data_IF_496534495114
#
_entry.id   IF_496534495114
#
_cell.length_a   1.000
_cell.length_b   1.000
_cell.length_c   1.000
_cell.angle_alpha   90.00
_cell.angle_beta   90.00
_cell.angle_gamma   90.00
#
_symmetry.space_group_name_H-M   'P 1'
#
loop_
_entity.id
_entity.type
_entity.pdbx_description
1 polymer ?
#
# COMPACT_ATOMS: atom_id res chain seq x y z
N UNK A 1 3.14 -47.99 -5.38
CA UNK A 1 1.91 -46.86 -4.86
C UNK A 1 2.79 -45.88 -4.50
N UNK A 2 2.82 -44.46 -4.75
CA UNK A 2 3.37 -43.53 -4.07
C UNK A 2 2.62 -42.74 -2.95
N UNK A 3 3.68 -42.84 -2.23
CA UNK A 3 3.13 -42.68 -0.39
C UNK A 3 2.49 -42.15 -0.25
N UNK A 4 0.87 -41.98 0.55
CA UNK A 4 -0.15 -41.21 0.47
C UNK A 4 0.54 -40.06 1.05
N UNK A 5 1.33 -39.76 2.19
CA UNK A 5 1.42 -38.98 3.36
C UNK A 5 2.80 -38.26 2.43
N UNK A 6 3.25 -38.40 1.73
CA UNK A 6 4.09 -37.67 1.33
C UNK A 6 3.61 -36.76 0.10
N UNK A 7 2.53 -36.93 -0.36
CA UNK A 7 2.04 -36.09 -1.73
C UNK A 7 0.97 -34.98 -0.70
N UNK A 8 0.56 -35.18 0.65
CA UNK A 8 -0.12 -34.49 1.39
C UNK A 8 0.78 -33.41 1.88
N UNK A 9 2.09 -33.85 2.64
CA UNK A 9 3.14 -32.92 3.04
C UNK A 9 3.45 -32.10 1.47
N UNK A 10 4.03 -32.56 0.59
CA UNK A 10 3.88 -31.91 -0.38
C UNK A 10 3.23 -30.53 -0.83
N UNK A 11 1.65 -31.20 -1.35
CA UNK A 11 1.03 -30.12 -1.17
C UNK A 11 0.77 -29.20 -0.47
N UNK A 12 0.44 -29.29 0.69
CA UNK A 12 0.52 -28.15 1.97
C UNK A 12 2.26 -27.18 1.95
N UNK A 13 3.12 -28.15 1.71
CA UNK A 13 4.27 -26.97 1.42
C UNK A 13 4.16 -25.95 -0.20
N UNK A 14 3.74 -26.56 -0.77
CA UNK A 14 3.38 -25.89 -1.82
C UNK A 14 2.23 -24.89 -1.88
N UNK A 15 1.45 -24.92 -0.84
CA UNK A 15 0.03 -24.68 -1.02
C UNK A 15 1.04 -23.36 -0.05
N UNK A 16 1.65 -23.43 1.01
CA UNK A 16 1.91 -22.41 2.23
C UNK A 16 2.75 -21.45 1.28
N UNK A 17 3.77 -22.03 0.03
CA UNK A 17 4.72 -21.05 -0.79
C UNK A 17 3.70 -20.35 -1.55
N UNK A 18 2.71 -20.86 -2.35
CA UNK A 18 2.14 -19.98 -2.95
C UNK A 18 0.87 -19.42 -2.39
N UNK A 19 0.55 -19.16 -0.87
CA UNK A 19 0.10 -18.36 -0.06
C UNK A 19 0.78 -17.22 0.41
N UNK A 20 1.79 -17.17 0.39
CA UNK A 20 2.93 -15.94 0.91
C UNK A 20 3.55 -15.13 -0.60
N UNK A 21 2.89 -15.69 -2.02
CA UNK A 21 2.51 -14.79 -2.78
C UNK A 21 1.59 -14.17 -2.95
N UNK A 22 0.20 -14.44 -2.46
CA UNK A 22 -1.05 -13.69 -2.47
C UNK A 22 -1.02 -12.70 -1.56
N UNK A 23 -1.38 -11.99 -2.60
CA UNK A 23 -1.91 -10.18 -1.74
C UNK A 23 -3.67 -10.36 -0.93
N UNK A 24 -3.89 -11.41 -0.79
CA UNK A 24 -5.15 -11.72 0.00
C UNK A 24 -5.72 -13.16 -0.21
N UNK A 25 -4.61 -13.89 0.96
CA UNK A 25 -5.42 -15.37 0.86
C UNK A 25 -6.77 -15.73 2.05
N UNK A 26 -7.61 -15.53 1.14
CA UNK A 26 -8.88 -16.46 1.38
C UNK A 26 -8.99 -17.77 1.61
N UNK A 27 -8.73 -18.46 2.72
CA UNK A 27 -9.32 -19.37 2.83
C UNK A 27 -10.57 -20.41 3.15
N UNK A 28 -11.70 -19.31 2.48
CA UNK A 28 -12.87 -20.01 2.57
C UNK A 28 -13.27 -20.46 1.12
N UNK A 29 -13.35 -21.73 1.61
CA UNK A 29 -13.17 -22.85 0.44
C UNK A 29 -14.74 -22.99 0.45
N UNK A 30 -15.57 -22.51 1.25
CA UNK A 30 -17.16 -21.97 0.74
C UNK A 30 -17.97 -21.10 -0.24
N UNK A 31 -16.83 -20.22 -0.81
CA UNK A 31 -17.29 -19.65 -1.38
C UNK A 31 -17.46 -20.02 -3.14
N UNK A 32 -16.90 -21.33 -3.54
CA UNK A 32 -17.99 -21.89 -4.49
C UNK A 32 -17.89 -23.66 -4.18
N UNK A 33 -18.54 -23.68 -2.62
CA UNK A 33 -19.38 -25.20 -2.16
C UNK A 33 -20.75 -24.54 -2.82
N UNK A 34 -21.15 -26.04 -3.20
CA UNK A 34 -22.51 -26.10 -3.69
C UNK A 34 -24.02 -25.82 -2.56
N UNK A 35 -23.59 -25.84 -1.41
CA UNK A 35 -24.62 -25.07 -0.67
C UNK A 35 -25.65 -24.76 -0.85
N UNK A 36 -26.62 -24.97 -1.19
CA UNK A 36 -27.83 -24.12 -1.84
C UNK A 36 -28.41 -23.08 -0.46
N UNK A 37 -27.82 -22.85 0.29
CA UNK A 37 -28.71 -22.20 1.85
C UNK A 37 -28.25 -20.81 1.40
N UNK A 38 -29.65 -20.02 0.79
CA UNK A 38 -29.90 -18.62 0.91
C UNK A 38 -29.74 -17.80 1.86
N UNK A 39 -28.40 -18.15 3.20
CA UNK A 39 -28.68 -17.43 4.23
C UNK A 39 -26.71 -16.55 4.07
N UNK A 40 -26.93 -15.19 4.25
CA UNK A 40 -26.14 -14.58 4.76
C UNK A 40 -24.85 -15.34 5.47
N UNK A 41 -23.90 -15.21 4.98
CA UNK A 41 -22.71 -15.95 5.91
C UNK A 41 -22.07 -15.31 6.96
N UNK A 42 -22.78 -13.75 7.10
CA UNK A 42 -22.56 -12.82 7.77
C UNK A 42 -20.63 -12.85 7.78
N UNK A 43 -19.71 -13.29 6.72
CA UNK A 43 -18.85 -13.21 6.40
C UNK A 43 -18.03 -11.62 5.92
N UNK A 44 -17.42 -11.24 7.31
CA UNK A 44 -16.95 -9.97 6.65
C UNK A 44 -15.81 -10.51 6.19
N UNK A 45 -15.31 -9.69 4.70
CA UNK A 45 -15.02 -9.47 4.20
C UNK A 45 -13.21 -9.07 5.07
N UNK A 46 -12.54 -9.23 5.44
CA UNK A 46 -12.02 -8.84 5.71
C UNK A 46 -10.08 -8.89 4.74
N UNK A 47 -10.58 -7.38 3.94
CA UNK A 47 -9.59 -7.49 3.36
C UNK A 47 -8.11 -7.05 3.57
N UNK A 48 -7.09 -8.20 3.94
CA UNK A 48 -6.15 -9.38 4.88
C UNK A 48 -4.97 -8.26 4.47
N UNK A 49 -5.26 -6.68 4.01
CA UNK A 49 -4.27 -5.58 3.79
C UNK A 49 -4.62 -4.57 5.47
N UNK A 50 -5.54 -5.15 5.89
CA UNK A 50 -5.35 -4.30 7.29
C UNK A 50 -5.28 -2.32 6.91
N UNK A 51 -6.38 -1.88 6.23
CA UNK A 51 -6.50 -0.41 6.33
C UNK A 51 -7.69 -0.31 7.24
N UNK A 52 -7.24 0.46 8.21
CA UNK A 52 -8.33 1.18 8.84
C UNK A 52 -9.11 2.35 8.27
N UNK A 53 -9.77 2.57 7.20
CA UNK A 53 -10.59 3.48 6.74
C UNK A 53 -11.91 4.05 7.78
N UNK A 54 -12.03 5.65 7.58
CA UNK A 54 -13.63 5.81 8.27
C UNK A 54 -14.33 6.16 7.27
N UNK A 55 -15.73 6.26 7.40
CA UNK A 55 -16.65 6.34 6.55
C UNK A 55 -16.04 7.63 5.40
N UNK A 56 -15.78 8.79 6.14
CA UNK A 56 -15.33 9.68 5.02
C UNK A 56 -13.79 10.02 4.39
N UNK A 57 -13.80 8.90 4.63
CA UNK A 57 -12.59 8.55 3.40
C UNK A 57 -12.80 8.36 2.19
N UNK A 58 -11.68 9.08 1.56
CA UNK A 58 -12.31 9.23 -0.02
C UNK A 58 -10.99 8.73 -0.66
N UNK A 59 -11.09 7.43 -1.43
CA UNK A 59 -10.44 6.76 -2.06
C UNK A 59 -10.16 6.96 -3.51
N UNK A 60 -9.62 7.12 -4.41
CA UNK A 60 -9.24 7.80 -5.76
C UNK A 60 -8.44 6.90 -6.68
N UNK A 61 -9.21 6.48 -7.73
CA UNK A 61 -8.32 5.96 -8.35
C UNK A 61 -8.13 6.11 -9.85
N UNK A 62 -6.77 6.07 -9.87
CA UNK A 62 -5.57 6.73 -11.12
C UNK A 62 -4.96 5.52 -11.73
N UNK A 63 -4.74 5.87 -13.35
CA UNK A 63 -3.74 4.99 -14.23
C UNK A 63 -2.36 5.44 -13.09
N UNK A 64 -1.42 4.49 -13.12
CA UNK A 64 -0.31 4.89 -12.36
C UNK A 64 1.51 4.32 -13.73
N UNK A 65 2.09 5.25 -13.29
CA UNK A 65 3.20 4.19 -14.03
C UNK A 65 4.43 4.13 -13.46
N UNK A 66 4.92 3.16 -13.29
CA UNK A 66 6.17 2.42 -12.62
C UNK A 66 5.74 1.50 -11.28
N UNK A 67 6.02 1.32 -10.20
CA UNK A 67 5.53 0.16 -9.53
C UNK A 67 5.41 1.13 -8.49
N UNK A 68 4.07 1.88 -7.86
CA UNK A 68 4.06 2.96 -6.76
C UNK A 68 3.28 2.03 -5.17
N UNK A 69 3.20 0.47 -5.72
CA UNK A 69 2.48 0.02 -4.54
C UNK A 69 3.23 0.15 -3.10
N UNK A 70 2.17 0.28 -1.76
CA UNK A 70 2.80 0.64 -0.58
C UNK A 70 3.51 1.64 -0.91
N UNK A 71 3.95 2.84 -1.94
CA UNK A 71 4.74 4.03 -1.13
C UNK A 71 3.69 5.72 -1.72
N UNK A 72 4.03 6.80 -0.77
CA UNK A 72 3.78 8.23 -1.24
C UNK A 72 3.85 8.10 -2.73
N UNK A 73 2.79 9.15 -3.12
CA UNK A 73 2.55 9.22 -4.80
C UNK A 73 2.32 10.66 -4.68
N UNK A 74 2.91 10.81 -6.03
CA UNK A 74 2.55 12.46 -6.75
C UNK A 74 1.71 12.26 -8.23
N UNK A 75 1.19 12.95 -8.16
CA UNK A 75 0.35 13.10 -9.59
C UNK A 75 0.77 13.88 -10.70
N UNK A 76 1.46 13.01 -11.64
CA UNK A 76 2.09 13.95 -13.00
C UNK A 76 0.68 14.79 -13.84
N UNK A 77 0.83 15.54 -14.13
CA UNK A 77 -0.50 16.41 -15.01
C UNK A 77 0.75 16.59 -16.18
N UNK A 78 0.80 16.72 -17.95
CA UNK A 78 1.61 16.83 -18.39
C UNK A 78 0.90 17.78 -19.06
N UNK A 79 1.62 19.25 -19.61
CA UNK A 79 0.83 20.82 -20.02
C UNK A 79 0.75 19.59 -21.47
N UNK A 80 -0.19 20.17 -21.96
CA UNK A 80 -0.04 20.03 -23.97
C UNK A 80 1.10 21.16 -24.16
N UNK A 81 2.32 20.31 -24.33
CA UNK A 81 3.75 20.86 -25.37
C UNK A 81 3.41 20.27 -27.32
N UNK A 82 3.19 21.26 -28.08
CA UNK A 82 3.70 20.93 -29.29
C UNK A 82 5.09 20.41 -29.17
N UNK A 83 4.76 18.98 -29.75
CA UNK A 83 5.59 17.55 -30.31
C UNK A 83 5.97 17.13 -28.98
N UNK A 84 5.26 16.90 -28.25
CA UNK A 84 5.41 15.59 -27.16
C UNK A 84 4.28 15.11 -27.14
N UNK A 85 4.53 13.59 -26.68
CA UNK A 85 3.40 12.81 -26.46
C UNK A 85 2.69 12.97 -25.44
N UNK A 86 1.55 13.75 -25.05
CA UNK A 86 0.42 13.78 -24.16
C UNK A 86 -0.04 12.74 -23.57
N UNK A 87 0.83 11.78 -22.10
CA UNK A 87 0.18 11.04 -21.52
C UNK A 87 -1.07 11.36 -20.80
N UNK A 88 -2.72 10.66 -20.41
CA UNK A 88 -2.75 10.45 -19.52
C UNK A 88 -2.51 11.20 -17.88
N UNK A 89 -3.19 11.84 -17.31
CA UNK A 89 -2.54 12.25 -15.66
C UNK A 89 -3.10 10.99 -15.05
N UNK A 90 -1.48 10.56 -14.66
CA UNK A 90 -0.80 9.38 -13.66
C UNK A 90 -0.30 9.81 -12.61
N UNK A 91 -0.38 9.02 -11.68
CA UNK A 91 0.57 8.50 -10.66
C UNK A 91 2.23 8.02 -10.60
N UNK A 92 2.93 8.54 -10.10
CA UNK A 92 4.24 7.78 -9.89
C UNK A 92 4.62 7.61 -8.50
N UNK A 93 5.44 6.98 -8.38
CA UNK A 93 6.05 6.84 -6.78
C UNK A 93 6.84 8.38 -6.65
N UNK A 94 6.41 8.82 -5.57
CA UNK A 94 6.60 10.12 -5.21
C UNK A 94 7.00 10.66 -3.85
N UNK A 95 7.07 11.86 -3.52
CA UNK A 95 6.86 12.46 -2.02
C UNK A 95 7.68 13.97 -1.96
N UNK A 96 8.12 14.04 -0.74
CA UNK A 96 8.27 15.30 -0.56
C UNK A 96 6.91 16.60 -0.56
N UNK A 97 7.55 17.49 -1.34
CA UNK A 97 6.29 18.30 -1.54
C UNK A 97 5.37 18.09 -2.55
N UNK A 98 5.48 17.29 -3.82
CA UNK A 98 4.75 16.79 -4.68
C UNK A 98 4.40 15.76 -4.14
N UNK A 99 3.78 15.73 -2.98
CA UNK A 99 3.01 14.09 -2.02
C UNK A 99 1.88 14.73 -2.39
N UNK A 100 0.64 13.66 -3.04
CA UNK A 100 -0.41 13.66 -3.81
C UNK A 100 -1.09 13.01 -2.30
N UNK A 101 -0.80 11.60 -2.20
CA UNK A 101 -1.06 10.79 -1.39
C UNK A 101 -0.53 9.23 -1.13
N UNK A 102 -1.26 8.72 -1.10
CA UNK A 102 -0.36 7.21 -0.48
C UNK A 102 -1.41 6.10 -1.29
N UNK A 103 -0.52 5.62 -2.30
CA UNK A 103 -0.66 4.23 -3.31
C UNK A 103 -1.18 3.09 -2.10
N UNK A 104 -2.12 2.49 -2.06
CA UNK A 104 -3.05 0.86 -0.88
C UNK A 104 -2.83 0.00 -2.05
N UNK A 105 -3.33 -0.03 -3.04
CA UNK A 105 -3.26 -1.32 -3.39
C UNK A 105 -2.92 -0.68 -5.63
N UNK A 106 -2.83 -1.86 -6.39
CA UNK A 106 -2.92 -1.54 -7.60
C UNK A 106 -3.60 -3.00 -8.44
N UNK A 107 -4.35 -2.66 -9.44
CA UNK A 107 -4.36 -3.31 -10.61
C UNK A 107 -3.84 -3.13 -11.83
N UNK A 108 -2.93 -4.08 -11.68
CA UNK A 108 -2.47 -4.61 -12.91
C UNK A 108 -2.75 -4.99 -14.64
N UNK A 109 -3.80 -5.55 -14.13
CA UNK A 109 -4.20 -5.77 -15.62
C UNK A 109 -5.21 -4.33 -16.05
N UNK A 110 -5.96 -3.47 -15.11
CA UNK A 110 -6.48 -2.10 -15.71
C UNK A 110 -5.51 -0.95 -15.53
N UNK A 111 -3.97 -1.36 -15.25
CA UNK A 111 -3.22 -0.49 -14.61
C UNK A 111 -4.00 0.94 -13.83
N UNK A 112 -4.81 0.90 -12.82
CA UNK A 112 -4.88 1.79 -12.24
C UNK A 112 -4.54 1.20 -10.75
N UNK A 113 -4.12 2.35 -9.81
CA UNK A 113 -3.84 2.31 -8.48
C UNK A 113 -4.72 3.14 -8.09
N UNK A 114 -5.22 2.32 -6.48
CA UNK A 114 -5.92 3.08 -5.40
C UNK A 114 -5.23 3.60 -4.45
N UNK A 115 -5.87 4.88 -4.35
CA UNK A 115 -4.62 6.05 -3.81
C UNK A 115 -5.97 6.66 -2.75
N UNK A 116 -5.16 6.83 -1.40
CA UNK A 116 -5.75 7.54 -0.41
C UNK A 116 -4.96 8.67 -0.23
N UNK A 117 -5.94 9.77 -0.44
CA UNK A 117 -5.12 11.11 -0.45
C UNK A 117 -4.50 11.22 0.95
N UNK A 118 -3.30 12.46 0.78
CA UNK A 118 -2.81 12.74 1.86
C UNK A 118 -3.34 13.65 3.07
N UNK A 119 -4.60 14.09 2.80
CA UNK A 119 -5.36 14.68 3.26
C UNK A 119 -6.43 13.36 4.46
N UNK A 120 -6.04 12.71 4.41
CA UNK A 120 -6.94 11.17 5.35
C UNK A 120 -6.05 11.21 5.95
N UNK A 121 -6.62 10.38 7.09
CA UNK A 121 -5.91 9.25 8.04
C UNK A 121 -5.93 8.10 7.49
N UNK A 122 -4.36 8.04 7.98
CA UNK A 122 -4.32 6.68 6.88
C UNK A 122 -3.27 6.27 8.06
N UNK A 123 -3.97 4.42 8.37
CA UNK A 123 -3.45 3.46 9.27
C UNK A 123 -2.67 1.89 8.42
N UNK A 124 -1.59 1.46 8.75
CA UNK A 124 -1.18 0.28 7.49
C UNK A 124 0.65 0.31 7.51
N UNK A 125 0.75 -0.88 6.73
CA UNK A 125 2.26 -1.23 6.55
C UNK A 125 2.53 -0.46 5.05
N UNK A 126 3.79 0.71 5.25
CA UNK A 126 4.41 0.79 3.43
C UNK A 126 5.30 0.88 3.77
N UNK A 127 6.10 1.34 2.23
CA UNK A 127 7.48 1.07 2.19
C UNK A 127 8.49 1.88 2.98
N UNK A 128 9.67 1.42 3.99
CA UNK A 128 10.61 2.16 4.47
C UNK A 128 12.01 2.03 3.51
N UNK A 129 12.89 2.97 3.14
CA UNK A 129 14.17 2.92 2.41
C UNK A 129 14.92 1.90 3.24
N UNK A 130 15.29 2.03 4.46
CA UNK A 130 15.96 1.26 5.64
C UNK A 130 15.42 0.63 6.44
N UNK A 131 16.23 0.12 7.11
CA UNK A 131 15.86 -0.68 8.72
C UNK A 131 15.92 0.44 9.60
N UNK A 132 15.80 1.50 9.44
CA UNK A 132 16.12 2.74 10.38
C UNK A 132 15.06 3.13 11.36
N UNK A 133 13.77 2.87 10.91
CA UNK A 133 12.90 3.55 11.04
C UNK A 133 12.08 2.53 12.53
N UNK A 134 12.31 2.93 13.57
CA UNK A 134 11.43 2.43 15.23
C UNK A 134 10.51 2.78 15.15
N UNK A 135 9.71 2.00 15.90
CA UNK A 135 8.70 2.64 16.82
C UNK A 135 8.89 3.67 17.68
N UNK A 136 7.62 4.73 17.40
CA UNK A 136 7.46 6.42 17.48
C UNK A 136 8.71 7.24 17.03
N UNK A 137 9.01 6.56 16.25
CA UNK A 137 9.90 7.75 15.26
C UNK A 137 8.92 8.11 13.83
N UNK A 138 9.46 10.07 13.92
CA UNK A 138 8.89 10.36 12.92
C UNK A 138 9.28 9.87 11.56
N UNK A 139 8.63 10.04 10.49
CA UNK A 139 8.93 9.68 9.29
C UNK A 139 8.59 11.02 8.54
N UNK A 140 9.02 10.67 7.23
CA UNK A 140 8.68 11.82 5.83
C UNK A 140 9.18 10.37 4.31
N UNK A 141 7.93 10.73 3.56
CA UNK A 141 8.23 10.41 2.13
C UNK A 141 9.35 11.12 1.26
N UNK A 142 9.97 10.50 1.46
CA UNK A 142 11.53 11.04 0.11
C UNK A 142 10.98 10.88 -1.29
N UNK A 143 11.55 11.34 -1.89
CA UNK A 143 11.55 11.57 -3.58
C UNK A 143 11.15 10.53 -4.40
N UNK A 144 11.33 9.15 -4.17
CA UNK A 144 11.17 7.48 -4.32
C UNK A 144 9.45 6.91 -3.47
N UNK A 145 9.09 7.74 -2.60
CA UNK A 145 7.78 7.46 -2.14
C UNK A 145 8.00 6.49 -0.67
N UNK A 146 9.05 6.41 -0.81
CA UNK A 146 9.60 5.38 0.36
C UNK A 146 9.66 6.23 1.81
N UNK A 147 9.29 6.21 3.13
CA UNK A 147 9.63 6.60 4.17
C UNK A 147 10.90 6.47 4.90
N UNK A 148 11.21 7.28 5.38
CA UNK A 148 12.60 7.60 5.57
C UNK A 148 12.24 8.08 7.15
N UNK A 149 13.28 8.19 7.73
CA UNK A 149 13.23 9.11 9.34
C UNK A 149 13.67 10.20 9.38
N UNK A 150 13.15 11.19 10.41
CA UNK A 150 13.34 12.35 10.22
C UNK A 150 14.98 12.71 10.94
N UNK A 151 16.12 13.60 10.38
CA UNK A 151 17.13 13.33 11.21
C UNK A 151 16.81 14.34 11.48
N UNK A 152 17.63 14.76 12.89
CA UNK A 152 17.27 16.19 13.81
C UNK A 152 18.49 17.08 12.95
N UNK A 153 18.11 18.20 12.15
CA UNK A 153 18.88 19.10 11.68
C UNK A 153 18.16 19.69 10.28
N UNK A 154 17.20 18.77 9.88
CA UNK A 154 16.69 19.31 8.63
C UNK A 154 14.99 19.56 9.18
N UNK A 155 15.26 20.52 8.61
CA UNK A 155 13.72 21.71 8.82
C UNK A 155 13.11 20.80 7.34
N UNK A 156 12.65 19.86 7.67
CA UNK A 156 11.27 19.07 6.99
C UNK A 156 10.48 19.74 7.97
N UNK A 157 9.52 20.54 7.67
CA UNK A 157 8.25 21.16 8.16
C UNK A 157 7.02 20.03 7.93
N UNK A 158 7.18 19.41 7.31
CA UNK A 158 5.95 18.23 6.82
C UNK A 158 6.53 16.93 7.49
N UNK A 159 6.30 16.40 8.90
CA UNK A 159 6.00 15.40 9.29
C UNK A 159 5.02 14.49 8.66
N UNK A 160 4.88 13.57 8.12
CA UNK A 160 3.99 12.41 7.37
C UNK A 160 3.03 11.30 7.99
N UNK A 161 4.51 10.57 8.69
CA UNK A 161 3.75 9.58 9.81
C UNK A 161 4.60 9.62 10.96
N UNK A 162 3.99 8.66 11.79
CA UNK A 162 4.24 7.89 12.98
C UNK A 162 4.94 6.35 12.74
N UNK A 163 5.67 6.29 13.01
CA UNK A 163 5.85 4.47 13.01
C UNK A 163 5.33 4.22 14.20
N UNK A 164 4.39 2.83 14.09
CA UNK A 164 3.53 1.81 15.26
C UNK A 164 4.28 0.87 15.18
N UNK A 165 5.49 0.57 14.54
CA UNK A 165 6.66 -0.21 14.79
C UNK A 165 7.82 -0.47 14.26
N UNK A 166 8.64 -1.28 14.49
CA UNK A 166 9.63 -1.40 13.98
C UNK A 166 10.03 -1.73 12.24
N UNK A 167 10.48 -1.06 11.45
CA UNK A 167 10.89 -1.97 10.56
C UNK A 167 11.49 -3.25 10.11
N UNK A 168 10.54 -4.05 9.04
CA UNK A 168 10.63 -5.26 9.02
C UNK A 168 11.20 -5.64 7.35
N UNK A 169 12.14 -6.11 7.62
CA UNK A 169 12.92 -6.33 6.09
C UNK A 169 11.80 -7.88 5.63
N UNK A 170 11.15 -7.43 4.18
CA UNK A 170 10.60 -8.49 3.69
C UNK A 170 11.16 -9.20 2.47
N UNK A 171 12.09 -8.49 1.57
CA UNK A 171 13.17 -8.70 0.76
C UNK A 171 13.66 -7.82 0.77
N UNK A 172 15.58 -8.69 -0.24
CA UNK A 172 16.67 -8.00 0.34
C UNK A 172 16.97 -6.19 0.55
N UNK A 173 16.19 -5.56 -0.58
CA UNK A 173 16.18 -4.49 -0.19
C UNK A 173 14.35 -3.70 -0.22
N UNK A 174 13.90 -4.80 0.72
CA UNK A 174 12.36 -3.45 0.75
C UNK A 174 12.27 -4.26 2.21
N UNK A 175 11.64 -2.70 2.74
CA UNK A 175 11.61 -2.73 4.40
C UNK A 175 9.89 -2.14 4.65
N UNK A 176 9.75 -3.18 5.19
CA UNK A 176 7.87 -2.32 5.64
C UNK A 176 7.56 -2.29 6.65
N UNK A 177 7.19 -0.91 7.07
CA UNK A 177 7.13 -0.21 8.50
C UNK A 177 5.49 -0.03 8.97
N UNK A 178 4.72 -0.68 9.72
CA UNK A 178 3.51 0.14 10.06
C UNK A 178 3.50 1.76 10.65
N UNK A 179 2.69 2.24 9.88
CA UNK A 179 2.84 3.48 10.27
C UNK A 179 1.37 4.38 10.49
N UNK A 180 1.37 5.42 11.21
CA UNK A 180 0.68 6.23 11.06
C UNK A 180 0.41 7.59 10.62
N UNK A 181 -0.15 7.37 9.53
CA UNK A 181 -0.26 8.91 8.54
C UNK A 181 -0.89 10.06 9.01
N UNK A 182 -0.61 11.01 9.39
CA UNK A 182 -1.60 12.22 9.62
C UNK A 182 -1.26 12.93 8.72
N UNK A 183 -2.42 12.95 8.27
CA UNK A 183 -2.80 14.04 6.39
C UNK A 183 -1.97 15.59 7.15
N UNK A 184 -1.26 15.97 6.17
CA UNK A 184 -1.05 17.52 6.56
C UNK A 184 -2.33 18.09 6.10
N UNK A 185 -2.69 18.65 7.12
CA UNK A 185 -4.30 19.42 7.18
C UNK A 185 -3.92 20.95 6.97
N UNK A 186 -2.75 21.54 6.88
CA UNK A 186 -2.38 22.84 6.56
C UNK A 186 -3.20 23.31 5.17
N UNK A 187 -3.69 22.52 3.91
CA UNK A 187 -4.36 22.69 3.19
C UNK A 187 -5.93 23.35 3.61
N UNK A 188 -5.74 24.83 4.30
CA UNK A 188 -6.98 25.43 4.36
C UNK A 188 -7.33 25.68 2.72
N UNK A 189 -8.49 24.95 2.58
CA UNK A 189 -9.47 25.51 1.49
C UNK A 189 -9.33 27.46 1.54
N UNK A 190 -8.84 27.79 0.22
CA UNK A 190 -9.59 28.77 -0.25
C UNK A 190 -10.38 28.75 -1.06
#
# INVERSE_FOLDING_TARGET
>A
MADTTQLVKEYQEKRSKLEKFMKNPQHYTGLLGNSIEFRDKNVQFFASGGIRTSSFDKLENHPYSGYPYKRGVKRVIQEEKKNEIHYEPHVEAGGGEDLYGICIDIDEFSKTATIVPITNNFEGYLVAKDAMPKTKDKLVFNKDGALEKVTAGANKTTINAIALSDAKQISNDVYLVKVAVFGNKAISKN
#
